data_IF_884093467827
#
_entry.id   IF_884093467827
#
_cell.length_a   1.000
_cell.length_b   1.000
_cell.length_c   1.000
_cell.angle_alpha   90.00
_cell.angle_beta   90.00
_cell.angle_gamma   90.00
#
_symmetry.space_group_name_H-M   'P 1'
#
loop_
_entity.id
_entity.type
_entity.pdbx_description
1 polymer ?
#
# COMPACT_ATOMS: atom_id res chain seq x y z
N UNK A 1 -25.16 46.68 -16.01
CA UNK A 1 -24.41 45.99 -15.16
C UNK A 1 -22.89 45.90 -15.72
N UNK A 2 -22.31 45.60 -14.29
CA UNK A 2 -20.74 45.43 -15.02
C UNK A 2 -20.51 44.56 -15.31
N UNK A 3 -20.01 44.57 -17.19
CA UNK A 3 -19.60 43.22 -17.41
C UNK A 3 -17.91 42.59 -16.81
N UNK A 4 -18.27 41.30 -16.65
CA UNK A 4 -16.73 40.80 -16.45
C UNK A 4 -15.55 40.89 -17.66
N UNK A 5 -14.56 41.33 -16.29
CA UNK A 5 -13.35 41.81 -16.94
C UNK A 5 -12.65 40.63 -18.13
N UNK A 6 -11.86 40.95 -18.65
CA UNK A 6 -11.21 39.56 -19.30
C UNK A 6 -10.44 38.56 -18.67
N UNK A 7 -10.03 39.36 -17.80
CA UNK A 7 -9.22 38.58 -16.68
C UNK A 7 -10.46 37.19 -15.77
N UNK A 8 -10.99 37.94 -15.37
CA UNK A 8 -12.42 37.43 -15.09
C UNK A 8 -13.23 35.78 -15.62
N UNK A 9 -13.18 36.03 -16.75
CA UNK A 9 -13.72 35.25 -17.80
C UNK A 9 -12.17 34.01 -17.89
N UNK A 10 -10.83 34.43 -17.92
CA UNK A 10 -10.00 33.75 -18.00
C UNK A 10 -9.46 33.20 -16.60
N UNK A 11 -10.14 33.59 -15.61
CA UNK A 11 -9.69 32.64 -14.09
C UNK A 11 -11.11 31.74 -14.22
N UNK A 12 -11.88 31.84 -14.89
CA UNK A 12 -13.81 30.50 -14.61
C UNK A 12 -13.12 29.99 -15.41
N UNK A 13 -12.20 30.39 -16.70
CA UNK A 13 -12.33 29.14 -17.80
C UNK A 13 -10.85 28.10 -17.50
N UNK A 14 -9.96 28.62 -16.58
CA UNK A 14 -9.03 27.86 -15.80
C UNK A 14 -9.79 26.90 -14.44
N UNK A 15 -10.35 27.48 -14.56
CA UNK A 15 -11.11 26.52 -13.08
C UNK A 15 -11.73 25.59 -13.56
N UNK A 16 -12.93 26.16 -14.81
CA UNK A 16 -13.72 25.07 -15.86
C UNK A 16 -12.42 23.74 -15.97
N UNK A 17 -11.59 23.95 -16.98
CA UNK A 17 -10.41 23.47 -17.22
C UNK A 17 -10.65 22.01 -16.13
N UNK A 18 -9.92 22.97 -15.16
CA UNK A 18 -9.42 22.25 -13.60
C UNK A 18 -10.24 21.50 -13.46
N UNK A 19 -11.42 21.73 -13.22
CA UNK A 19 -12.82 20.68 -12.95
C UNK A 19 -13.01 19.96 -14.10
N UNK A 20 -13.33 19.74 -15.35
CA UNK A 20 -13.29 18.74 -16.27
C UNK A 20 -12.30 17.83 -16.36
N UNK A 21 -10.63 18.43 -16.16
CA UNK A 21 -10.31 17.14 -15.77
C UNK A 21 -9.74 16.32 -15.02
N UNK A 22 -10.16 17.44 -13.17
CA UNK A 22 -10.41 16.34 -12.32
C UNK A 22 -11.33 15.39 -12.81
N UNK A 23 -12.76 15.66 -12.89
CA UNK A 23 -14.00 15.15 -13.38
C UNK A 23 -13.07 13.58 -14.30
N UNK A 24 -12.83 13.82 -15.40
CA UNK A 24 -12.41 12.97 -16.51
C UNK A 24 -11.28 11.96 -16.11
N UNK A 25 -10.52 12.38 -15.43
CA UNK A 25 -9.37 11.52 -14.75
C UNK A 25 -9.93 10.66 -13.52
N UNK A 26 -11.14 10.75 -12.74
CA UNK A 26 -11.60 10.14 -11.88
C UNK A 26 -12.22 9.27 -12.55
N UNK A 27 -12.98 9.42 -13.61
CA UNK A 27 -14.11 8.90 -14.67
C UNK A 27 -12.83 7.47 -15.49
N UNK A 28 -11.92 8.40 -16.08
CA UNK A 28 -10.93 7.38 -16.70
C UNK A 28 -10.39 5.86 -15.72
N UNK A 29 -9.87 6.57 -14.78
CA UNK A 29 -10.12 5.30 -12.91
C UNK A 29 -11.08 4.67 -12.75
N UNK A 30 -12.15 4.94 -12.76
CA UNK A 30 -13.36 4.05 -12.86
C UNK A 30 -14.03 2.90 -14.37
N UNK A 31 -13.33 3.91 -15.36
CA UNK A 31 -13.88 3.25 -16.56
C UNK A 31 -12.56 1.98 -16.83
N UNK A 32 -11.62 2.16 -16.26
CA UNK A 32 -10.37 1.28 -16.74
C UNK A 32 -10.69 0.20 -15.75
N UNK A 33 -10.80 0.38 -14.61
CA UNK A 33 -10.60 -0.40 -13.24
C UNK A 33 -11.69 -1.59 -13.15
N UNK A 34 -12.98 -0.97 -13.63
CA UNK A 34 -14.52 -1.61 -13.48
C UNK A 34 -15.34 -2.22 -14.87
N UNK A 35 -14.36 -2.25 -15.61
CA UNK A 35 -15.67 -2.49 -16.99
C UNK A 35 -17.10 -2.21 -16.76
N UNK A 36 -17.62 -1.41 -16.45
CA UNK A 36 -18.64 -0.63 -16.10
C UNK A 36 -18.97 1.15 -17.04
N UNK A 37 -20.56 0.66 -17.36
CA UNK A 37 -21.32 1.88 -18.02
C UNK A 37 -20.84 3.20 -16.96
N UNK A 38 -20.67 3.33 -15.64
CA UNK A 38 -20.86 4.58 -15.19
C UNK A 38 -19.78 5.31 -15.46
N UNK A 39 -18.89 5.56 -15.85
CA UNK A 39 -17.84 6.96 -16.55
C UNK A 39 -19.04 7.20 -17.56
N UNK A 40 -19.53 6.76 -18.77
CA UNK A 40 -20.38 7.07 -20.14
C UNK A 40 -21.73 7.67 -19.13
N UNK A 41 -22.08 7.44 -17.89
CA UNK A 41 -23.62 8.05 -17.18
C UNK A 41 -22.98 9.60 -16.25
N UNK A 42 -21.80 9.18 -15.88
CA UNK A 42 -21.26 10.27 -15.24
C UNK A 42 -20.57 11.55 -15.76
N UNK A 43 -19.91 11.43 -17.00
CA UNK A 43 -19.60 12.53 -18.08
C UNK A 43 -20.50 13.64 -18.55
N UNK A 44 -21.84 12.89 -18.92
CA UNK A 44 -22.71 13.99 -19.25
C UNK A 44 -23.14 14.94 -17.75
N UNK A 45 -23.37 14.13 -16.50
CA UNK A 45 -23.61 14.63 -15.52
C UNK A 45 -23.08 15.64 -14.78
N UNK A 46 -21.65 15.96 -15.03
CA UNK A 46 -20.90 16.69 -14.60
C UNK A 46 -20.12 17.61 -15.94
N UNK A 47 -20.19 17.55 -16.93
CA UNK A 47 -19.80 18.02 -17.78
C UNK A 47 -20.60 19.03 -18.33
N UNK A 48 -22.21 18.46 -18.62
CA UNK A 48 -23.56 19.59 -19.13
C UNK A 48 -23.50 20.85 -18.15
N UNK A 49 -23.30 20.68 -16.90
CA UNK A 49 -24.00 21.74 -15.42
C UNK A 49 -22.59 22.57 -15.64
N UNK A 50 -21.36 22.13 -15.91
CA UNK A 50 -20.03 23.01 -15.99
C UNK A 50 -20.05 23.75 -17.48
N UNK A 51 -20.60 22.78 -18.63
CA UNK A 51 -20.48 23.74 -20.09
C UNK A 51 -21.98 24.47 -19.60
N UNK A 52 -22.70 24.51 -19.41
CA UNK A 52 -23.86 25.33 -18.80
C UNK A 52 -23.80 26.11 -17.87
N UNK A 53 -23.05 26.19 -17.78
CA UNK A 53 -22.08 27.48 -16.55
C UNK A 53 -21.39 28.52 -17.22
N UNK A 54 -20.29 27.73 -18.19
CA UNK A 54 -19.45 28.90 -18.92
C UNK A 54 -20.23 29.35 -20.13
N UNK A 55 -20.94 28.50 -20.96
CA UNK A 55 -22.00 29.07 -21.63
C UNK A 55 -22.82 30.47 -21.25
N UNK A 56 -23.75 30.48 -20.19
CA UNK A 56 -24.21 31.43 -19.20
C UNK A 56 -23.78 32.90 -18.83
N UNK A 57 -22.39 32.30 -18.56
CA UNK A 57 -21.31 33.59 -18.23
C UNK A 57 -20.75 34.14 -19.35
N UNK A 58 -20.55 33.77 -20.90
CA UNK A 58 -20.07 34.06 -21.82
C UNK A 58 -21.42 35.12 -22.46
N UNK A 59 -22.88 34.70 -22.50
CA UNK A 59 -23.47 35.41 -23.33
C UNK A 59 -24.97 35.66 -22.15
N UNK A 60 -24.71 36.72 -21.08
CA UNK A 60 -25.18 37.11 -20.38
C UNK A 60 -27.13 37.83 -20.94
N UNK A 61 -26.78 38.09 -22.12
CA UNK A 61 -27.77 38.97 -23.30
C UNK A 61 -28.91 37.90 -23.40
N UNK A 62 -28.39 36.88 -23.99
CA UNK A 62 -29.39 35.82 -24.17
C UNK A 62 -30.36 35.00 -23.39
N UNK A 63 -30.13 34.95 -22.34
CA UNK A 63 -30.68 33.88 -21.47
C UNK A 63 -31.54 34.59 -20.13
N UNK A 64 -32.70 34.57 -19.72
CA UNK A 64 -33.37 35.23 -18.82
C UNK A 64 -33.66 35.04 -17.39
N UNK A 65 -32.64 34.13 -17.16
CA UNK A 65 -32.58 33.52 -15.68
C UNK A 65 -31.79 35.07 -14.97
N UNK A 66 -32.25 34.92 -14.31
CA UNK A 66 -32.03 36.39 -12.75
C UNK A 66 -30.16 35.57 -12.05
N UNK A 67 -29.76 37.13 -11.57
CA UNK A 67 -28.70 36.59 -10.98
C UNK A 67 -28.14 35.57 -9.87
N UNK A 68 -29.77 35.94 -8.79
CA UNK A 68 -29.57 34.88 -7.81
C UNK A 68 -29.96 33.52 -8.39
N UNK A 69 -30.84 33.28 -9.43
CA UNK A 69 -31.27 31.79 -9.75
C UNK A 69 -29.80 31.41 -10.28
N UNK A 70 -28.84 31.91 -11.34
CA UNK A 70 -27.47 31.81 -11.86
C UNK A 70 -26.73 31.03 -10.86
N UNK A 71 -26.21 32.02 -9.72
CA UNK A 71 -25.62 31.70 -8.24
C UNK A 71 -25.81 30.74 -8.01
N UNK A 72 -27.40 30.19 -7.54
CA UNK A 72 -27.87 29.40 -6.91
C UNK A 72 -27.57 28.26 -7.45
N UNK A 73 -27.37 27.48 -8.41
CA UNK A 73 -27.60 27.12 -9.74
C UNK A 73 -26.13 26.76 -10.03
N UNK A 74 -24.73 27.93 -9.65
CA UNK A 74 -23.35 27.65 -9.90
C UNK A 74 -22.85 26.99 -8.37
N UNK A 75 -23.36 27.21 -7.51
CA UNK A 75 -23.27 26.77 -6.13
C UNK A 75 -23.56 25.05 -6.11
N UNK A 76 -25.22 24.70 -6.48
CA UNK A 76 -25.22 23.67 -6.42
C UNK A 76 -24.65 22.59 -7.40
N UNK A 77 -24.43 23.16 -8.67
CA UNK A 77 -23.05 22.49 -9.16
C UNK A 77 -21.89 22.59 -8.71
N UNK A 78 -21.36 23.31 -8.36
CA UNK A 78 -19.99 22.75 -7.83
C UNK A 78 -20.32 22.12 -6.00
N UNK A 79 -20.95 22.14 -5.29
CA UNK A 79 -21.73 20.92 -4.67
C UNK A 79 -21.41 19.39 -4.93
N UNK A 80 -22.79 19.77 -5.98
CA UNK A 80 -22.50 18.61 -6.97
C UNK A 80 -21.52 17.70 -7.29
N UNK A 81 -20.35 18.80 -7.87
CA UNK A 81 -18.82 18.18 -8.05
C UNK A 81 -18.03 17.70 -7.45
N UNK A 82 -18.61 18.18 -6.28
CA UNK A 82 -17.38 17.85 -4.94
C UNK A 82 -17.59 16.55 -4.50
N UNK A 83 -19.39 16.31 -4.22
CA UNK A 83 -19.73 15.24 -3.51
C UNK A 83 -20.06 14.02 -4.97
N UNK A 84 -20.14 14.52 -5.88
CA UNK A 84 -20.26 13.18 -7.34
C UNK A 84 -18.90 12.40 -6.83
N UNK A 85 -17.70 12.36 -6.73
CA UNK A 85 -16.64 11.42 -6.70
C UNK A 85 -17.22 10.27 -5.57
N UNK A 86 -16.99 10.99 -4.21
CA UNK A 86 -17.78 10.24 -2.92
C UNK A 86 -18.85 9.38 -2.95
N UNK A 87 -19.84 9.57 -3.68
CA UNK A 87 -20.89 9.26 -3.39
C UNK A 87 -20.90 7.97 -5.14
N UNK A 88 -20.19 8.44 -6.09
CA UNK A 88 -19.76 7.29 -7.24
C UNK A 88 -18.67 6.20 -6.37
N UNK A 89 -17.95 6.62 -5.86
CA UNK A 89 -17.02 5.61 -5.41
C UNK A 89 -17.89 4.54 -4.19
N UNK A 90 -18.21 5.56 -2.96
CA UNK A 90 -19.35 4.38 -1.77
C UNK A 90 -20.61 3.70 -2.92
N UNK A 91 -20.62 4.06 -3.46
CA UNK A 91 -21.87 3.16 -4.21
C UNK A 91 -21.14 2.03 -5.90
N UNK A 92 -19.99 2.69 -5.99
CA UNK A 92 -19.31 1.29 -6.85
C UNK A 92 -18.59 0.33 -5.93
N UNK A 93 -18.07 0.37 -4.76
CA UNK A 93 -17.82 -0.65 -3.85
C UNK A 93 -18.75 -1.08 -2.84
N UNK A 94 -19.85 -0.52 -2.78
CA UNK A 94 -21.21 -1.45 -2.21
C UNK A 94 -21.68 -2.23 -3.78
N UNK A 95 -21.27 -2.07 -5.14
CA UNK A 95 -22.13 -3.10 -6.40
C UNK A 95 -20.80 -4.25 -5.62
N UNK A 96 -19.71 -3.75 -5.73
CA UNK A 96 -18.45 -4.61 -5.71
C UNK A 96 -18.61 -5.92 -4.69
N UNK A 97 -18.43 -5.42 -3.51
CA UNK A 97 -19.01 -6.40 -1.92
C UNK A 97 -20.13 -6.84 -2.59
N UNK A 98 -21.90 -6.24 -2.86
CA UNK A 98 -22.80 -7.40 -3.56
C UNK A 98 -22.00 -8.34 -4.01
N UNK A 99 -22.35 -8.21 -5.24
CA UNK A 99 -21.62 -8.83 -6.16
C UNK A 99 -20.48 -9.36 -5.89
N UNK A 100 -19.40 -9.86 -5.08
CA UNK A 100 -18.96 -10.54 -4.37
C UNK A 100 -19.13 -11.55 -3.39
N UNK A 101 -20.54 -10.83 -2.42
CA UNK A 101 -20.83 -11.76 -2.26
C UNK A 101 -21.68 -12.54 -2.74
N UNK A 102 -22.52 -12.50 -3.48
CA UNK A 102 -22.82 -13.51 -4.53
C UNK A 102 -22.40 -14.26 -5.03
N UNK A 103 -20.89 -14.27 -5.16
CA UNK A 103 -20.03 -15.42 -5.71
C UNK A 103 -20.15 -16.63 -4.23
N UNK A 104 -20.38 -17.94 -4.80
CA UNK A 104 -20.48 -19.18 -3.74
C UNK A 104 -19.47 -19.14 -3.28
N UNK A 105 -18.30 -19.58 -3.73
CA UNK A 105 -16.23 -19.65 -3.41
C UNK A 105 -15.84 -18.55 -2.99
N UNK A 106 -15.30 -19.03 -1.77
CA UNK A 106 -14.52 -17.68 -0.95
C UNK A 106 -13.05 -18.08 -1.57
N UNK A 107 -12.51 -18.49 -2.29
CA UNK A 107 -11.48 -19.03 -3.30
C UNK A 107 -11.98 -18.08 -4.49
N UNK A 108 -12.85 -18.07 -5.24
CA UNK A 108 -13.33 -16.95 -5.90
C UNK A 108 -13.62 -15.65 -5.72
N UNK A 109 -14.55 -15.11 -4.49
CA UNK A 109 -14.40 -14.10 -3.83
C UNK A 109 -12.94 -13.15 -4.03
N UNK A 110 -11.47 -14.49 -3.03
CA UNK A 110 -10.48 -13.74 -3.04
C UNK A 110 -9.90 -13.47 -4.24
N UNK A 111 -10.08 -13.87 -5.22
CA UNK A 111 -9.88 -13.94 -6.96
C UNK A 111 -9.95 -12.36 -7.37
N UNK A 112 -11.37 -12.38 -7.12
CA UNK A 112 -11.99 -11.18 -7.83
C UNK A 112 -11.40 -9.91 -6.69
N UNK A 113 -12.11 -9.88 -5.96
CA UNK A 113 -11.41 -8.86 -4.93
C UNK A 113 -9.72 -8.08 -5.03
N UNK A 114 -8.68 -9.48 -5.48
CA UNK A 114 -7.52 -9.22 -5.53
C UNK A 114 -6.99 -8.30 -6.90
N UNK A 115 -8.05 -9.03 -8.36
CA UNK A 115 -8.01 -8.59 -8.91
C UNK A 115 -8.56 -6.99 -9.43
N UNK A 116 -9.64 -6.46 -8.54
CA UNK A 116 -10.24 -5.50 -8.25
C UNK A 116 -9.09 -4.41 -7.73
N UNK A 117 -8.49 -5.09 -7.06
CA UNK A 117 -7.23 -3.92 -6.02
C UNK A 117 -6.14 -3.54 -7.27
N UNK A 118 -5.79 -4.38 -7.56
CA UNK A 118 -4.52 -4.67 -8.75
C UNK A 118 -5.42 -3.65 -9.68
N UNK A 119 -6.63 -3.55 -10.79
CA UNK A 119 -7.23 -3.07 -11.96
C UNK A 119 -6.97 -1.80 -11.16
N UNK A 120 -8.01 -1.36 -9.79
CA UNK A 120 -8.11 0.00 -9.67
C UNK A 120 -6.72 0.45 -8.88
N UNK A 121 -5.85 0.03 -8.74
CA UNK A 121 -4.01 0.70 -8.21
C UNK A 121 -3.64 1.25 -9.23
N UNK A 122 -3.13 2.64 -9.32
CA UNK A 122 -2.16 3.27 -10.30
C UNK A 122 -1.18 2.96 -9.58
N UNK A 123 -0.08 2.89 -10.06
CA UNK A 123 1.07 2.03 -9.24
C UNK A 123 2.02 3.68 -9.20
N UNK A 124 2.37 3.95 -7.61
CA UNK A 124 2.93 5.19 -7.47
C UNK A 124 4.66 5.03 -8.19
N UNK A 125 5.49 3.70 -8.31
CA UNK A 125 6.42 3.95 -9.16
C UNK A 125 6.81 4.07 -10.30
N UNK A 126 5.78 4.04 -10.94
CA UNK A 126 6.01 4.72 -12.51
C UNK A 126 6.21 5.86 -13.00
N UNK A 127 5.59 6.51 -13.05
CA UNK A 127 5.42 8.18 -13.17
C UNK A 127 6.75 8.87 -12.52
N UNK A 128 7.15 9.34 -13.63
CA UNK A 128 8.54 10.46 -13.13
C UNK A 128 8.18 12.11 -13.47
N UNK A 129 9.32 13.22 -12.86
CA UNK A 129 8.90 14.27 -12.77
C UNK A 129 7.86 14.62 -12.07
N UNK A 130 6.92 15.90 -13.01
CA UNK A 130 5.33 16.42 -12.29
C UNK A 130 4.36 15.41 -12.16
N UNK A 131 4.64 14.57 -12.73
CA UNK A 131 3.76 13.06 -12.62
C UNK A 131 3.83 12.39 -11.85
N UNK A 132 5.24 12.15 -11.03
CA UNK A 132 5.60 11.59 -10.60
C UNK A 132 5.17 12.25 -8.84
N UNK A 133 5.81 13.39 -8.61
CA UNK A 133 5.00 14.71 -7.60
C UNK A 133 3.66 14.51 -7.87
N UNK A 134 2.65 14.25 -8.92
CA UNK A 134 0.99 14.08 -8.06
C UNK A 134 1.04 13.27 -7.83
N UNK A 135 1.67 11.77 -8.26
CA UNK A 135 1.39 10.76 -7.95
C UNK A 135 1.56 10.21 -6.31
N UNK A 136 2.73 11.02 -6.17
CA UNK A 136 3.08 11.06 -4.69
C UNK A 136 2.79 11.70 -3.61
N UNK A 137 2.34 12.78 -3.94
CA UNK A 137 1.41 13.93 -3.05
C UNK A 137 0.12 12.89 -3.01
N UNK A 138 -0.61 12.30 -3.71
CA UNK A 138 -1.83 11.91 -3.82
C UNK A 138 -1.49 10.05 -3.07
N UNK A 139 -0.61 9.33 -2.93
CA UNK A 139 -0.61 8.52 -2.17
C UNK A 139 -1.64 8.05 -1.40
N UNK A 140 -1.95 6.85 -1.18
CA UNK A 140 -3.41 7.10 -0.13
C UNK A 140 -2.78 5.97 1.00
N UNK A 141 -1.78 5.83 1.70
CA UNK A 141 -1.33 4.91 2.50
C UNK A 141 -2.57 4.31 3.31
N UNK A 142 -2.89 4.73 4.35
CA UNK A 142 -3.31 3.25 5.12
C UNK A 142 -4.97 4.46 4.94
N UNK A 143 -5.74 5.14 4.16
CA UNK A 143 -6.83 5.90 4.11
C UNK A 143 -7.69 4.93 2.97
N UNK A 144 -8.20 4.58 3.26
CA UNK A 144 -9.07 3.38 2.59
C UNK A 144 -10.20 4.20 1.74
N UNK A 145 -10.15 4.99 1.32
CA UNK A 145 -11.35 5.94 1.20
C UNK A 145 -10.76 6.59 0.06
N UNK A 146 -9.58 7.29 0.69
CA UNK A 146 -8.52 8.09 -0.35
C UNK A 146 -8.21 6.67 -1.54
N UNK A 147 -8.26 5.71 -0.85
CA UNK A 147 -7.45 4.54 -1.94
C UNK A 147 -8.63 4.44 -3.21
N UNK A 148 -9.70 4.21 -2.63
CA UNK A 148 -11.50 4.60 -3.54
C UNK A 148 -11.40 5.37 -4.32
N UNK A 149 -10.99 6.57 -4.25
CA UNK A 149 -11.39 7.75 -5.15
C UNK A 149 -9.85 8.20 -6.00
N UNK A 150 -9.00 7.68 -5.37
CA UNK A 150 -7.76 7.77 -6.18
C UNK A 150 -7.19 6.60 -6.75
N UNK A 151 -7.48 6.17 -6.20
CA UNK A 151 -6.18 4.34 -6.60
C UNK A 151 -4.84 4.48 -6.41
N UNK A 152 -4.17 5.75 -6.01
CA UNK A 152 -2.67 5.84 -6.22
C UNK A 152 -2.11 4.99 -5.03
N UNK A 153 -0.90 3.91 -5.00
CA UNK A 153 -0.65 3.53 -4.35
C UNK A 153 0.50 2.13 -4.44
N UNK A 154 1.47 1.54 -4.00
CA UNK A 154 2.51 0.50 -4.02
C UNK A 154 1.41 -0.77 -3.18
N UNK A 155 2.61 -1.44 -2.97
CA UNK A 155 1.76 -3.02 -2.39
C UNK A 155 1.66 -2.89 -0.66
N UNK A 156 1.96 -1.61 -0.16
CA UNK A 156 1.41 -1.17 1.34
C UNK A 156 -0.15 -1.09 0.73
N UNK A 157 -0.27 0.07 0.30
CA UNK A 157 -1.75 0.19 0.06
C UNK A 157 -2.60 -0.18 -0.19
N UNK A 158 -2.38 -1.52 -1.33
CA UNK A 158 -3.33 -2.56 -1.64
C UNK A 158 -2.99 -3.23 -1.17
N UNK A 159 -2.20 -4.14 0.11
CA UNK A 159 -2.67 -4.67 0.98
C UNK A 159 -3.44 -4.32 1.75
N UNK A 160 -3.52 -2.86 2.45
CA UNK A 160 -4.55 -2.28 2.97
C UNK A 160 -5.85 -2.32 2.49
N UNK A 161 -5.82 -1.70 1.27
CA UNK A 161 -7.32 -2.00 0.56
C UNK A 161 -7.44 -3.41 0.25
N UNK A 162 -6.88 -4.28 0.05
CA UNK A 162 -7.31 -5.90 0.05
C UNK A 162 -7.81 -6.05 1.24
N UNK A 163 -6.97 -6.38 2.49
CA UNK A 163 -7.30 -6.35 3.61
C UNK A 163 -8.93 -5.86 4.18
N UNK A 164 -9.04 -4.96 3.90
CA UNK A 164 -10.68 -3.75 3.96
C UNK A 164 -11.57 -4.01 3.20
N UNK A 165 -11.14 -4.87 2.44
CA UNK A 165 -12.16 -5.43 1.29
C UNK A 165 -12.54 -6.80 1.91
N UNK A 166 -11.83 -7.50 2.28
CA UNK A 166 -12.46 -8.88 2.85
C UNK A 166 -12.36 -8.91 4.52
N UNK A 167 -12.05 -8.08 4.96
CA UNK A 167 -12.76 -7.74 6.53
C UNK A 167 -14.45 -7.38 5.88
N UNK A 168 -14.39 -6.65 5.51
CA UNK A 168 -15.84 -6.28 5.14
C UNK A 168 -17.03 -7.45 4.39
N UNK A 169 -15.93 -8.43 3.84
CA UNK A 169 -16.87 -10.08 3.13
C UNK A 169 -16.86 -10.88 3.95
N UNK A 170 -16.20 -10.82 5.56
CA UNK A 170 -15.92 -11.42 6.88
C UNK A 170 -15.17 -12.50 6.35
N UNK A 171 -14.03 -12.43 5.54
CA UNK A 171 -12.97 -13.51 5.44
C UNK A 171 -11.90 -13.45 6.21
N UNK A 172 -11.43 -14.22 6.85
CA UNK A 172 -10.14 -13.70 8.19
C UNK A 172 -8.82 -13.41 7.14
N UNK A 173 -8.31 -12.03 7.44
CA UNK A 173 -7.43 -12.03 6.67
C UNK A 173 -6.74 -11.18 7.44
N UNK A 174 -4.64 -11.04 7.09
CA UNK A 174 -3.99 -10.07 8.10
C UNK A 174 -2.54 -9.67 7.21
N UNK A 175 -2.17 -8.71 7.22
CA UNK A 175 -1.37 -8.11 6.46
C UNK A 175 0.04 -8.64 6.91
N UNK A 176 1.06 -8.85 6.09
CA UNK A 176 2.29 -9.65 5.77
C UNK A 176 3.32 -8.46 5.59
N UNK A 177 4.09 -8.68 5.61
CA UNK A 177 5.39 -7.33 5.57
C UNK A 177 6.58 -8.48 5.54
N UNK A 178 7.60 -8.22 4.73
CA UNK A 178 8.66 -8.01 4.34
C UNK A 178 9.74 -7.33 4.90
N UNK A 179 10.06 -7.07 6.36
CA UNK A 179 10.12 -5.71 7.11
C UNK A 179 12.27 -5.43 6.15
N UNK A 180 12.51 -6.49 6.09
CA UNK A 180 14.04 -6.71 5.38
C UNK A 180 13.95 -6.17 3.83
N UNK A 181 12.80 -5.96 3.07
CA UNK A 181 12.58 -5.98 1.75
C UNK A 181 11.94 -5.12 0.89
N UNK A 182 11.16 -4.29 2.22
CA UNK A 182 10.45 -3.17 1.88
C UNK A 182 8.95 -3.53 0.82
N UNK A 183 8.24 -4.85 1.22
CA UNK A 183 7.23 -5.23 0.59
C UNK A 183 6.05 -6.24 1.70
N UNK A 184 4.78 -5.63 1.07
CA UNK A 184 3.47 -5.80 2.02
C UNK A 184 2.54 -6.57 1.07
N UNK A 185 1.92 -7.41 1.51
CA UNK A 185 0.31 -8.50 0.72
C UNK A 185 -0.04 -8.97 2.36
N UNK A 186 -0.92 -9.80 1.74
CA UNK A 186 -2.32 -10.31 2.26
C UNK A 186 -2.23 -11.50 2.65
N UNK A 187 -1.85 -12.07 3.79
CA UNK A 187 -2.79 -13.99 3.88
C UNK A 187 -4.00 -14.02 4.41
N UNK A 188 -4.54 -14.84 3.62
CA UNK A 188 -6.17 -15.24 3.58
C UNK A 188 -6.38 -16.93 4.43
N UNK A 189 -7.47 -16.41 4.97
CA UNK A 189 -7.69 -18.09 5.36
C UNK A 189 -8.47 -18.53 5.14
N UNK A 190 -8.59 -19.63 4.11
CA UNK A 190 -9.39 -20.36 3.39
C UNK A 190 -9.26 -21.58 3.81
N UNK A 191 -10.28 -22.70 4.36
CA UNK A 191 -10.72 -24.20 4.33
C UNK A 191 -9.48 -23.73 5.71
N UNK A 192 -9.30 -23.02 6.57
CA UNK A 192 -8.39 -23.68 7.85
C UNK A 192 -6.82 -23.80 7.29
N UNK A 193 -6.61 -23.17 5.90
CA UNK A 193 -5.29 -23.05 5.76
C UNK A 193 -4.77 -21.35 4.82
N UNK A 194 -3.68 -20.69 5.37
CA UNK A 194 -3.29 -19.71 5.21
C UNK A 194 -3.03 -19.52 3.62
N UNK A 195 -3.46 -18.72 2.88
CA UNK A 195 -3.26 -18.46 1.62
C UNK A 195 -2.94 -17.21 1.36
N UNK A 196 -1.58 -16.48 0.28
CA UNK A 196 -1.31 -15.66 -0.02
C UNK A 196 -2.02 -14.79 -1.60
N UNK A 197 -2.45 -13.55 -1.10
CA UNK A 197 -2.56 -12.69 -1.91
C UNK A 197 -1.84 -11.49 -1.70
N UNK A 198 -1.37 -11.45 -3.23
CA UNK A 198 0.45 -10.24 -3.47
C UNK A 198 -0.15 -9.53 -5.06
N UNK A 199 -0.70 -8.58 -4.54
CA UNK A 199 -1.52 -7.83 -5.44
C UNK A 199 -0.35 -6.70 -5.89
N UNK A 200 0.78 -6.61 -5.43
CA UNK A 200 2.06 -6.09 -5.77
C UNK A 200 2.79 -7.07 -7.08
N UNK A 201 2.48 -7.91 -6.90
CA UNK A 201 2.72 -9.17 -8.10
C UNK A 201 2.34 -9.75 -8.99
N UNK A 202 0.93 -9.08 -8.78
CA UNK A 202 -0.65 -10.19 -9.64
C UNK A 202 -0.68 -11.34 -9.36
N UNK A 203 -0.26 -11.82 -7.59
CA UNK A 203 -0.75 -13.27 -7.74
C UNK A 203 -2.01 -13.02 -6.83
N UNK A 204 -2.92 -13.09 -7.81
CA UNK A 204 -4.24 -13.15 -6.80
C UNK A 204 -4.50 -14.39 -5.72
N UNK A 205 -3.66 -15.60 -5.57
CA UNK A 205 -4.18 -16.76 -4.71
C UNK A 205 -3.04 -17.71 -4.79
N UNK A 206 -2.41 -17.56 -4.03
CA UNK A 206 -1.17 -18.63 -4.23
C UNK A 206 -0.60 -19.78 -2.86
N UNK A 207 -0.31 -20.15 -2.39
CA UNK A 207 0.38 -20.76 -1.06
C UNK A 207 1.60 -20.15 -1.19
N UNK A 208 2.19 -20.10 0.52
CA UNK A 208 3.24 -19.48 1.08
C UNK A 208 4.68 -19.97 0.21
N UNK A 209 4.71 -20.91 -0.04
CA UNK A 209 5.95 -21.96 -0.67
C UNK A 209 6.05 -21.61 -1.95
N UNK A 210 5.04 -21.11 -3.05
CA UNK A 210 4.55 -20.56 -4.11
C UNK A 210 5.50 -19.80 -4.47
N UNK A 211 4.85 -18.54 -3.02
CA UNK A 211 4.82 -17.30 -2.90
C UNK A 211 6.71 -16.95 -2.63
N UNK A 212 7.03 -17.72 -1.48
CA UNK A 212 8.34 -17.53 -1.25
C UNK A 212 9.33 -17.86 -2.31
N UNK A 213 8.93 -19.34 -3.23
CA UNK A 213 9.72 -19.48 -4.11
C UNK A 213 9.65 -18.91 -5.44
N UNK A 214 9.04 -18.08 -5.51
CA UNK A 214 8.65 -16.76 -6.88
C UNK A 214 9.73 -15.48 -6.09
N UNK A 215 9.60 -15.35 -5.04
CA UNK A 215 10.54 -14.13 -4.17
C UNK A 215 12.20 -14.46 -4.16
N UNK A 216 12.26 -15.74 -3.85
CA UNK A 216 13.33 -15.98 -3.93
C UNK A 216 14.33 -15.67 -5.68
N UNK A 217 13.87 -16.91 -6.28
CA UNK A 217 13.95 -16.76 -7.89
C UNK A 217 13.69 -14.67 -8.57
N UNK A 218 13.15 -14.01 -7.82
CA UNK A 218 13.28 -13.12 -8.70
C UNK A 218 14.20 -12.01 -7.57
N UNK A 219 14.47 -12.11 -6.25
CA UNK A 219 15.02 -11.09 -6.03
C UNK A 219 16.48 -11.82 -4.80
N UNK A 220 16.60 -12.99 -4.99
CA UNK A 220 17.54 -14.15 -4.16
C UNK A 220 17.43 -14.02 -2.25
N UNK A 221 16.50 -13.37 -2.18
CA UNK A 221 16.61 -13.11 -0.40
C UNK A 221 14.71 -12.94 0.02
N UNK A 222 14.66 -13.88 0.89
CA UNK A 222 13.43 -13.70 1.97
C UNK A 222 13.74 -13.74 3.21
N UNK A 223 14.14 -12.80 3.82
CA UNK A 223 14.93 -12.79 5.27
C UNK A 223 14.49 -12.82 6.21
N UNK A 224 13.17 -12.13 6.55
CA UNK A 224 12.13 -12.12 7.52
C UNK A 224 10.52 -12.09 7.39
N UNK A 225 9.72 -12.50 7.88
CA UNK A 225 8.37 -12.33 7.24
C UNK A 225 7.84 -12.17 8.67
N UNK A 226 6.55 -11.42 8.89
CA UNK A 226 5.76 -10.78 9.93
C UNK A 226 4.31 -10.36 9.68
N UNK A 227 3.37 -11.36 10.06
CA UNK A 227 1.93 -10.65 10.25
C UNK A 227 2.00 -9.54 11.25
N UNK A 228 1.04 -8.76 10.67
CA UNK A 228 0.72 -7.48 11.82
C UNK A 228 -1.15 -7.81 12.14
N UNK A 229 -1.05 -8.21 13.41
CA UNK A 229 -2.48 -8.29 13.83
C UNK A 229 -3.02 -7.25 15.01
N UNK A 230 -4.08 -7.37 15.36
CA UNK A 230 -4.29 -6.52 16.84
C UNK A 230 -3.41 -7.17 17.84
N UNK A 231 -3.06 -8.06 17.69
CA UNK A 231 -2.27 -8.65 19.19
C UNK A 231 -0.83 -8.24 19.24
N UNK A 232 -0.57 -7.84 17.90
CA UNK A 232 0.62 -7.24 18.04
C UNK A 232 1.43 -8.25 16.39
N UNK A 233 2.54 -8.47 16.35
CA UNK A 233 3.46 -9.09 15.41
C UNK A 233 4.04 -10.94 15.76
N UNK A 234 3.46 -11.51 14.53
CA UNK A 234 3.57 -13.22 14.51
C UNK A 234 4.82 -12.87 13.26
N UNK A 235 6.04 -13.92 14.26
CA UNK A 235 6.65 -14.05 12.92
C UNK A 235 6.12 -15.32 11.87
N UNK A 236 6.63 -15.26 10.71
CA UNK A 236 6.05 -16.18 9.99
C UNK A 236 7.00 -16.85 9.10
N UNK A 237 8.35 -16.42 8.95
CA UNK A 237 9.61 -16.96 8.20
C UNK A 237 9.72 -18.49 8.19
N UNK A 238 9.63 -19.21 9.16
CA UNK A 238 9.40 -20.52 8.99
C UNK A 238 8.38 -21.23 8.34
N UNK A 239 7.28 -20.52 8.30
CA UNK A 239 6.62 -20.58 6.82
C UNK A 239 6.51 -20.96 5.60
N UNK A 240 7.23 -19.69 5.32
CA UNK A 240 7.50 -19.23 3.46
C UNK A 240 9.20 -20.35 3.56
N UNK A 241 10.16 -20.21 4.29
CA UNK A 241 11.12 -20.45 3.76
C UNK A 241 11.93 -21.47 5.42
N UNK A 242 12.80 -21.93 4.88
CA UNK A 242 13.76 -23.20 5.71
C UNK A 242 14.89 -21.93 6.13
N UNK A 243 14.67 -21.89 7.57
CA UNK A 243 15.62 -20.71 8.56
C UNK A 243 16.90 -21.37 9.30
N UNK A 244 17.37 -20.32 9.06
CA UNK A 244 18.65 -20.44 10.00
C UNK A 244 18.22 -19.78 11.51
N UNK A 245 18.55 -20.27 12.59
CA UNK A 245 18.16 -20.13 13.95
C UNK A 245 19.25 -19.32 14.82
N UNK A 246 19.01 -17.70 14.84
CA UNK A 246 20.34 -16.83 15.30
C UNK A 246 19.89 -16.20 17.20
N UNK A 247 20.68 -17.19 17.67
CA UNK A 247 20.90 -16.60 19.11
C UNK A 247 21.90 -15.80 19.33
N UNK A 248 21.45 -14.68 20.05
CA UNK A 248 22.28 -13.37 20.53
C UNK A 248 22.20 -13.39 21.89
N UNK A 249 23.13 -13.18 22.48
CA UNK A 249 23.65 -13.18 24.35
C UNK A 249 24.18 -11.81 24.64
N UNK A 250 23.62 -11.10 24.91
CA UNK A 250 24.06 -9.30 25.40
C UNK A 250 24.53 -9.81 26.96
N UNK A 251 25.46 -9.14 26.68
CA UNK A 251 26.64 -9.37 28.07
C UNK A 251 26.97 -7.97 28.51
N UNK A 252 27.50 -7.83 29.09
CA UNK A 252 28.35 -6.67 30.16
C UNK A 252 28.98 -7.21 31.18
N UNK A 253 30.61 -7.01 30.49
CA UNK A 253 31.58 -7.83 31.44
C UNK A 253 31.52 -9.28 31.15
N UNK A 254 31.28 -10.11 30.84
CA UNK A 254 30.18 -11.88 30.86
C UNK A 254 29.35 -11.92 31.48
N UNK A 255 28.53 -10.83 32.29
CA UNK A 255 26.83 -11.09 32.88
C UNK A 255 26.33 -11.03 31.93
N UNK A 256 25.25 -11.47 31.93
CA UNK A 256 24.08 -11.06 30.70
C UNK A 256 23.32 -10.02 31.36
N UNK A 257 22.92 -9.07 30.06
CA UNK A 257 22.17 -7.86 30.55
C UNK A 257 20.47 -8.25 30.03
N UNK A 258 19.57 -8.47 30.94
CA UNK A 258 18.50 -8.09 30.77
C UNK A 258 17.79 -7.12 30.06
N UNK A 259 16.54 -7.41 28.97
CA UNK A 259 16.32 -6.31 28.35
C UNK A 259 16.58 -4.95 27.49
N UNK A 260 18.29 -5.50 26.48
CA UNK A 260 19.00 -4.85 26.16
C UNK A 260 18.38 -4.76 25.26
N UNK A 261 18.32 -3.54 24.29
CA UNK A 261 17.42 -3.45 23.03
C UNK A 261 18.43 -3.86 22.18
N UNK A 262 17.52 -4.92 21.16
CA UNK A 262 18.22 -5.20 19.77
C UNK A 262 17.54 -4.74 18.74
N UNK A 263 18.26 -4.63 17.45
CA UNK A 263 17.67 -3.86 16.87
C UNK A 263 18.88 -4.60 15.03
N UNK A 264 18.52 -5.30 14.42
CA UNK A 264 18.91 -6.13 13.21
C UNK A 264 18.70 -5.01 12.01
N UNK A 265 19.37 -4.41 11.26
CA UNK A 265 19.77 -3.45 10.04
C UNK A 265 20.23 -3.97 8.97
N UNK A 266 19.77 -3.70 7.56
CA UNK A 266 20.75 -3.94 6.49
C UNK A 266 20.00 -2.85 5.58
N UNK A 267 21.17 -2.26 4.49
CA UNK A 267 20.67 -1.84 3.38
C UNK A 267 19.91 -2.54 2.59
N UNK A 268 19.20 -2.48 1.68
CA UNK A 268 18.15 -2.97 0.71
C UNK A 268 17.48 -1.73 -0.64
N UNK A 269 18.11 -1.58 -1.74
CA UNK A 269 17.85 -0.63 -3.03
C UNK A 269 18.32 1.00 -2.12
N UNK A 270 19.45 0.75 -1.43
CA UNK A 270 20.30 1.71 -1.25
C UNK A 270 19.24 2.29 0.19
N UNK A 271 18.45 1.77 0.46
CA UNK A 271 17.81 3.05 1.86
C UNK A 271 17.80 1.73 3.18
N UNK A 272 18.59 1.85 4.24
CA UNK A 272 18.18 1.31 5.34
C UNK A 272 17.17 0.43 5.79
N UNK A 273 17.16 -0.41 6.27
CA UNK A 273 16.01 -1.52 6.27
C UNK A 273 15.89 -1.70 8.10
N UNK A 274 15.10 -1.71 8.92
CA UNK A 274 15.12 -2.24 10.27
C UNK A 274 14.28 -3.42 10.49
N UNK A 275 14.74 -4.60 10.85
CA UNK A 275 13.74 -5.53 11.20
C UNK A 275 13.18 -5.45 12.76
N UNK A 276 12.05 -5.74 13.36
CA UNK A 276 11.30 -5.22 14.58
C UNK A 276 12.15 -5.38 15.46
N UNK A 277 11.72 -4.08 17.05
CA UNK A 277 12.95 -4.36 17.76
C UNK A 277 12.59 -5.47 18.41
N UNK A 278 13.63 -6.07 19.35
CA UNK A 278 13.68 -7.20 20.18
C UNK A 278 14.06 -6.91 21.59
N UNK A 279 14.11 -7.60 22.64
CA UNK A 279 14.57 -7.35 23.78
C UNK A 279 15.20 -8.80 24.55
N UNK A 280 16.73 -8.39 24.85
CA UNK A 280 17.16 -9.93 25.49
C UNK A 280 16.26 -10.36 26.94
N UNK A 281 16.16 -11.53 27.28
CA UNK A 281 15.74 -12.21 27.94
C UNK A 281 15.73 -12.29 29.54
N UNK A 282 15.75 -13.23 30.57
CA UNK A 282 16.45 -13.07 31.82
C UNK A 282 18.02 -14.03 31.77
N UNK A 283 18.29 -14.56 30.55
CA UNK A 283 19.90 -15.00 30.80
C UNK A 283 20.50 -14.27 29.85
N UNK A 284 19.99 -12.82 29.18
CA UNK A 284 20.53 -12.12 28.00
C UNK A 284 20.77 -12.35 26.58
N UNK A 285 19.66 -13.62 26.18
CA UNK A 285 19.69 -13.56 24.98
C UNK A 285 18.08 -13.40 24.49
N UNK A 286 18.32 -13.64 22.92
CA UNK A 286 17.60 -13.46 22.16
C UNK A 286 17.63 -14.44 21.25
N UNK A 287 16.80 -14.59 20.26
CA UNK A 287 16.27 -15.56 19.16
C UNK A 287 15.82 -15.28 18.38
N UNK A 288 16.17 -15.32 16.93
CA UNK A 288 15.42 -15.31 15.34
C UNK A 288 15.96 -16.38 15.00
N UNK A 289 14.16 -16.44 13.88
CA UNK A 289 14.77 -16.95 12.72
C UNK A 289 14.94 -16.27 11.52
N UNK A 290 16.18 -16.66 10.65
CA UNK A 290 16.25 -15.46 9.71
C UNK A 290 16.19 -16.38 8.62
N UNK A 291 15.47 -16.33 7.33
CA UNK A 291 15.87 -16.88 5.80
C UNK A 291 16.80 -16.27 4.85
N UNK A 292 17.07 -16.77 3.81
CA UNK A 292 18.34 -16.82 3.01
C UNK A 292 18.03 -15.40 2.70
N UNK A 293 19.38 -14.63 2.97
CA UNK A 293 20.00 -13.40 2.30
C UNK A 293 20.97 -13.42 1.01
N UNK A 294 20.76 -13.76 -0.27
CA UNK A 294 21.52 -14.33 -0.97
C UNK A 294 20.98 -13.73 -2.20
N UNK A 295 21.05 -12.05 -1.81
CA UNK A 295 20.17 -11.21 -2.84
C UNK A 295 21.44 -11.83 -4.31
N UNK A 296 20.43 -11.30 -5.45
CA UNK A 296 21.01 -12.12 -6.83
C UNK A 296 20.59 -11.14 -7.88
N UNK A 297 19.74 -9.88 -7.90
CA UNK A 297 19.32 -8.98 -8.85
C UNK A 297 20.19 -7.60 -8.52
N UNK A 298 20.42 -7.17 -9.73
CA UNK A 298 20.88 -6.07 -10.06
C UNK A 298 20.21 -4.76 -9.68
N UNK A 299 18.67 -5.08 -10.00
CA UNK A 299 18.09 -3.99 -9.62
C UNK A 299 17.35 -3.47 -8.39
N UNK A 300 17.96 -4.43 -7.84
CA UNK A 300 18.03 -3.89 -6.30
C UNK A 300 19.17 -3.61 -5.65
N UNK A 301 20.24 -3.22 -6.18
CA UNK A 301 20.83 -2.75 -5.61
C UNK A 301 21.38 -1.49 -5.13
N UNK A 302 21.66 -0.50 -4.50
CA UNK A 302 23.18 -1.66 -3.07
C UNK A 302 21.89 -2.20 -2.20
N UNK A 303 22.38 -3.66 -1.87
CA UNK A 303 21.74 -4.65 -1.10
C UNK A 303 23.09 -5.56 -0.02
N UNK A 304 22.77 -5.26 1.34
CA UNK A 304 23.76 -5.86 2.23
C UNK A 304 23.21 -7.71 2.02
N UNK A 305 24.15 -8.42 2.03
CA UNK A 305 23.74 -9.88 2.06
C UNK A 305 23.74 -10.25 3.71
N UNK A 306 23.42 -9.60 4.48
CA UNK A 306 23.55 -9.29 5.72
C UNK A 306 22.94 -8.52 6.90
N UNK A 307 22.51 -8.73 8.00
CA UNK A 307 22.11 -7.55 8.90
C UNK A 307 23.44 -7.11 9.87
N UNK A 308 23.60 -5.94 10.06
CA UNK A 308 24.21 -5.36 11.58
C UNK A 308 23.24 -5.73 12.51
N UNK A 309 23.87 -5.85 13.55
CA UNK A 309 23.40 -5.70 15.16
C UNK A 309 23.74 -4.61 15.90
N UNK A 310 22.69 -4.13 16.29
CA UNK A 310 22.68 -2.68 17.02
C UNK A 310 22.21 -3.16 18.60
N UNK A 311 23.07 -2.85 19.63
CA UNK A 311 22.30 -3.07 21.07
C UNK A 311 22.71 -2.02 21.61
N UNK A 312 21.00 -1.50 22.12
CA UNK A 312 20.87 -0.07 22.80
C UNK A 312 21.07 0.91 21.87
N UNK A 313 21.59 0.74 20.59
CA UNK A 313 21.45 1.68 19.43
C UNK A 313 22.60 2.39 19.29
N UNK A 314 23.51 1.23 19.72
CA UNK A 314 24.77 1.01 19.69
C UNK A 314 25.44 -0.20 18.28
N UNK A 315 25.72 0.51 17.08
CA UNK A 315 26.41 -0.53 16.25
C UNK A 315 27.53 -1.50 17.06
N UNK A 316 27.28 -2.65 17.00
CA UNK A 316 28.64 -3.57 17.63
C UNK A 316 29.47 -4.27 16.58
N UNK A 317 29.68 -3.92 15.89
CA UNK A 317 30.45 -4.34 14.50
C UNK A 317 30.19 -5.62 14.18
N UNK A 318 29.33 -6.47 14.92
CA UNK A 318 29.26 -7.73 14.54
C UNK A 318 27.79 -8.11 13.20
N UNK A 319 27.73 -8.79 12.34
CA UNK A 319 27.42 -9.27 11.15
C UNK A 319 26.51 -10.95 10.92
N UNK A 320 25.34 -10.37 11.12
CA UNK A 320 24.92 -11.81 10.79
C UNK A 320 24.12 -11.88 9.23
N UNK A 321 24.68 -13.13 9.08
CA UNK A 321 23.72 -13.32 7.71
C UNK A 321 22.80 -14.88 7.69
N UNK A 322 22.30 -15.31 6.88
CA UNK A 322 21.10 -16.47 6.95
C UNK A 322 21.23 -17.07 4.92
N UNK A 323 21.83 -18.06 5.34
CA UNK A 323 21.61 -19.34 4.19
C UNK A 323 20.42 -19.86 4.11
N UNK A 324 19.36 -20.08 4.62
CA UNK A 324 18.62 -20.92 5.07
C UNK A 324 18.67 -22.57 4.62
N UNK A 325 20.00 -22.61 5.65
CA UNK A 325 19.82 -24.13 5.23
C UNK A 325 19.61 -24.95 6.84
N UNK A 326 18.97 -24.11 7.50
CA UNK A 326 18.16 -24.82 9.09
C UNK A 326 19.31 -25.21 9.88
N UNK A 327 20.64 -24.20 9.86
CA UNK A 327 21.73 -23.81 11.04
C UNK A 327 21.25 -23.11 12.49
N UNK A 328 22.16 -23.68 13.35
CA UNK A 328 21.84 -22.80 14.42
C UNK A 328 23.01 -21.88 14.56
N UNK A 329 23.52 -20.30 14.73
CA UNK A 329 24.27 -19.68 15.25
C UNK A 329 24.16 -19.24 16.52
N UNK A 330 24.95 -18.84 17.34
CA UNK A 330 25.31 -18.52 18.86
C UNK A 330 26.40 -17.12 18.15
N UNK A 331 25.68 -16.19 18.64
CA UNK A 331 26.98 -14.98 18.86
C UNK A 331 26.73 -13.86 20.16
N UNK A 332 27.33 -13.76 20.82
CA UNK A 332 27.93 -13.42 22.19
C UNK A 332 28.68 -11.78 21.92
N UNK A 333 27.53 -10.28 22.22
CA UNK A 333 27.99 -9.46 22.45
C UNK A 333 28.34 -8.85 23.42
N UNK A 334 29.65 -8.45 23.86
CA UNK A 334 29.69 -7.27 25.44
C UNK A 334 28.98 -6.18 25.39
N UNK A 335 28.71 -5.78 25.76
CA UNK A 335 28.80 -4.13 26.07
C UNK A 335 29.88 -3.62 26.44
N UNK A 336 30.92 -3.97 27.02
CA UNK A 336 32.10 -3.45 27.67
C UNK A 336 33.19 -3.44 26.44
N UNK A 337 33.02 -3.61 25.31
CA UNK A 337 33.75 -3.89 23.89
C UNK A 337 32.67 -2.94 22.81
N UNK A 338 31.43 -2.03 22.81
CA UNK A 338 31.14 -1.71 22.12
C UNK A 338 31.94 -0.53 21.63
N UNK A 339 32.35 0.19 20.43
CA UNK A 339 32.46 1.10 20.62
C UNK A 339 32.48 2.80 20.53
#
# INVERSE_FOLDING_TARGET
MKKLSVSDHAALFVVFAILMVRVYYGMLNIGYGFATSLPYICFPLVSIPVAYLYFHLRKPDDFSLSKKKASIISVIMLIITLLAPYVITYTSVSVTLSNTKSIQSDTEKVKFVSSYVLNTTIWAGGPNGIEGWYVYLHRCSSNFLQFLTLGVGNCGEMAYAAKTLFDNLGIESRIVRLPGEDHMFVEIKLNSTWMVADHGYSYNLVTREERASKRLAEMGGLSYVIAETDQGLIELTTYYVTTDKITIRVADHGEPVINARIVLKHTFHGTEFSLPEFHSGPDGMFTLNLGPLTYNNTSIEPAEPYYRVYINDRNSDVVINSTGTGRSFFIEIDLANLP
#
